data_IF_109415392872
#
_entry.id   IF_109415392872
#
_cell.length_a   1.000
_cell.length_b   1.000
_cell.length_c   1.000
_cell.angle_alpha   90.00
_cell.angle_beta   90.00
_cell.angle_gamma   90.00
#
_symmetry.space_group_name_H-M   'P 1'
#
loop_
_entity.id
_entity.type
_entity.pdbx_description
1 polymer ?
#
# COMPACT_ATOMS: atom_id res chain seq x y z
N UNK A 1 42.29 -3.81 21.07
CA UNK A 1 42.12 -4.09 19.70
C UNK A 1 41.07 -3.01 19.80
N UNK A 2 41.00 -1.49 20.32
CA UNK A 2 40.40 -0.48 20.58
C UNK A 2 39.69 -0.05 18.89
N UNK A 3 38.05 -0.17 19.21
CA UNK A 3 37.67 0.21 17.60
C UNK A 3 37.41 2.01 17.73
N UNK A 4 38.21 2.42 17.20
CA UNK A 4 38.13 3.76 16.66
C UNK A 4 36.59 4.10 16.16
N UNK A 5 36.04 4.88 17.08
CA UNK A 5 34.89 5.42 17.20
C UNK A 5 35.22 6.56 16.27
N UNK A 6 34.46 6.58 14.99
CA UNK A 6 34.72 7.86 13.93
C UNK A 6 33.65 8.69 14.69
N UNK A 7 34.62 10.14 14.54
CA UNK A 7 33.77 11.31 15.37
C UNK A 7 33.15 11.71 14.44
N UNK A 8 31.74 12.34 14.74
CA UNK A 8 30.99 12.64 13.75
C UNK A 8 31.70 13.81 12.50
N UNK A 9 31.69 13.95 11.37
CA UNK A 9 31.83 15.02 10.52
C UNK A 9 30.82 15.95 10.55
N UNK A 10 31.42 16.88 10.88
CA UNK A 10 30.28 18.32 10.66
C UNK A 10 29.57 18.16 9.35
N UNK A 11 30.05 17.71 8.16
CA UNK A 11 29.08 17.58 7.38
C UNK A 11 28.28 16.56 7.22
N UNK A 12 28.42 15.52 8.55
CA UNK A 12 27.23 14.87 8.95
C UNK A 12 26.06 15.35 9.40
N UNK A 13 26.48 16.16 10.32
CA UNK A 13 25.71 17.12 11.44
C UNK A 13 25.11 17.90 10.79
N UNK A 14 25.68 18.80 9.55
CA UNK A 14 24.87 19.76 8.92
C UNK A 14 23.64 18.59 7.86
N UNK A 15 24.10 17.46 7.76
CA UNK A 15 23.25 16.71 6.16
C UNK A 15 22.09 16.52 7.63
N UNK A 16 22.75 16.45 8.90
CA UNK A 16 21.73 15.69 9.75
C UNK A 16 20.69 17.35 10.06
N UNK A 17 21.11 18.04 10.57
CA UNK A 17 20.19 19.81 10.86
C UNK A 17 19.30 19.92 9.66
N UNK A 18 19.92 20.13 8.15
CA UNK A 18 19.57 19.92 6.97
C UNK A 18 18.35 19.08 7.16
N UNK A 19 18.37 17.80 7.35
CA UNK A 19 17.13 16.31 6.92
C UNK A 19 16.32 17.20 8.36
N UNK A 20 16.35 17.75 9.23
CA UNK A 20 15.48 18.22 10.44
C UNK A 20 14.68 19.38 9.84
N UNK A 21 15.53 20.49 9.19
CA UNK A 21 14.71 21.90 8.81
C UNK A 21 14.17 21.36 7.56
N UNK A 22 14.52 20.20 6.73
CA UNK A 22 13.84 20.21 5.08
C UNK A 22 12.74 18.95 5.56
N UNK A 23 12.15 18.08 7.09
CA UNK A 23 11.83 17.81 7.57
C UNK A 23 10.65 17.06 6.75
N UNK A 24 9.84 17.81 5.94
CA UNK A 24 8.81 17.89 5.33
C UNK A 24 8.89 16.69 3.85
N UNK A 25 9.60 15.81 3.82
CA UNK A 25 9.81 14.77 2.73
C UNK A 25 9.13 14.25 2.15
N UNK A 26 8.95 14.74 0.82
CA UNK A 26 7.97 13.98 -0.31
C UNK A 26 7.93 12.62 0.11
N UNK A 27 6.42 12.17 -0.48
CA UNK A 27 6.78 10.78 -0.27
C UNK A 27 6.83 10.28 -1.82
N UNK A 28 7.64 9.10 -2.43
CA UNK A 28 8.11 9.21 -3.76
C UNK A 28 7.17 8.99 -4.39
N UNK A 29 7.11 8.90 -5.76
CA UNK A 29 6.07 9.50 -6.46
C UNK A 29 5.31 8.05 -7.23
N UNK A 30 6.51 7.23 -7.26
CA UNK A 30 6.26 5.55 -7.20
C UNK A 30 5.11 5.06 -6.21
N UNK A 31 5.61 5.29 -5.12
CA UNK A 31 4.50 4.73 -4.00
C UNK A 31 3.07 5.37 -3.87
N UNK A 32 3.12 6.53 -4.63
CA UNK A 32 1.50 7.58 -4.61
C UNK A 32 0.79 6.84 -5.97
N UNK A 33 2.19 6.58 -6.98
CA UNK A 33 1.24 5.71 -8.13
C UNK A 33 0.80 4.47 -8.08
N UNK A 34 1.73 3.52 -7.10
CA UNK A 34 1.36 1.96 -6.93
C UNK A 34 -0.09 2.01 -6.17
N UNK A 35 -0.42 3.11 -4.84
CA UNK A 35 -1.56 3.35 -4.03
C UNK A 35 -2.86 3.31 -4.94
N UNK A 36 -2.58 4.28 -5.83
CA UNK A 36 -3.50 5.08 -6.85
C UNK A 36 -4.01 4.05 -7.79
N UNK A 37 -2.78 3.24 -8.22
CA UNK A 37 -3.20 2.18 -9.66
C UNK A 37 -3.81 1.09 -8.22
N UNK A 38 -3.16 0.33 -7.63
CA UNK A 38 -3.26 -0.98 -6.92
C UNK A 38 -5.38 -0.39 -6.23
N UNK A 39 -5.83 0.82 -5.91
CA UNK A 39 -6.88 1.02 -5.50
C UNK A 39 -7.48 1.16 -6.11
N UNK A 40 -7.60 1.36 -7.14
CA UNK A 40 -8.10 1.88 -8.80
C UNK A 40 -8.52 0.26 -9.33
N UNK A 41 -7.55 -0.34 -9.73
CA UNK A 41 -7.79 -1.89 -10.36
C UNK A 41 -8.59 -2.58 -9.85
N UNK A 42 -7.42 -2.80 -8.10
CA UNK A 42 -8.21 -3.66 -7.37
C UNK A 42 -9.91 -3.08 -7.22
N UNK A 43 -10.02 -2.20 -6.47
CA UNK A 43 -11.24 -1.50 -6.57
C UNK A 43 -11.85 -1.82 -7.70
N UNK A 44 -11.82 -1.83 -9.03
CA UNK A 44 -12.57 -2.00 -10.53
C UNK A 44 -12.95 -3.63 -10.40
N UNK A 45 -12.13 -4.48 -9.82
CA UNK A 45 -12.25 -5.73 -9.71
C UNK A 45 -13.01 -5.96 -8.66
N UNK A 46 -13.03 -6.02 -7.24
CA UNK A 46 -14.23 -5.93 -6.77
C UNK A 46 -15.69 -5.20 -7.22
N UNK A 47 -15.82 -4.09 -7.81
CA UNK A 47 -16.95 -4.00 -8.49
C UNK A 47 -17.84 -4.86 -9.31
N UNK A 48 -16.82 -5.33 -10.15
CA UNK A 48 -16.84 -6.28 -11.29
C UNK A 48 -17.71 -7.16 -10.32
N UNK A 49 -16.68 -8.72 -9.27
CA UNK A 49 -17.35 -9.26 -8.78
C UNK A 49 -18.56 -8.83 -7.86
N UNK A 50 -18.95 -7.79 -7.66
CA UNK A 50 -20.07 -7.63 -7.42
C UNK A 50 -21.14 -7.56 -8.43
N UNK A 51 -20.89 -6.93 -9.08
CA UNK A 51 -21.95 -7.06 -10.47
C UNK A 51 -22.06 -8.46 -10.97
N UNK A 52 -20.98 -9.52 -10.68
CA UNK A 52 -21.62 -11.05 -10.92
C UNK A 52 -22.45 -11.28 -9.68
N UNK A 53 -22.28 -10.88 -8.89
CA UNK A 53 -23.38 -11.37 -7.44
C UNK A 53 -24.41 -10.90 -7.60
N UNK A 54 -24.62 -9.58 -7.94
CA UNK A 54 -25.97 -9.08 -8.65
C UNK A 54 -26.75 -9.68 -10.12
N UNK A 55 -26.24 -10.32 -10.33
CA UNK A 55 -26.63 -11.24 -11.77
C UNK A 55 -26.69 -9.80 -12.87
N UNK A 56 -26.04 -9.11 -12.67
CA UNK A 56 -26.12 -8.65 -13.49
C UNK A 56 -24.79 -8.25 -14.99
N UNK A 57 -23.58 -9.77 -14.55
CA UNK A 57 -22.64 -9.80 -15.33
C UNK A 57 -22.45 -11.35 -15.52
N UNK A 58 -23.16 -12.06 -16.17
CA UNK A 58 -23.07 -13.50 -16.28
C UNK A 58 -22.00 -13.95 -17.22
N UNK A 59 -20.57 -13.72 -16.43
CA UNK A 59 -19.55 -14.31 -17.29
C UNK A 59 -19.37 -15.52 -16.78
N UNK A 60 -19.05 -16.56 -17.52
CA UNK A 60 -18.44 -18.21 -16.82
C UNK A 60 -17.13 -17.12 -15.91
N UNK A 61 -16.59 -18.86 -15.63
CA UNK A 61 -15.89 -19.00 -14.86
C UNK A 61 -14.49 -18.43 -14.77
N UNK A 62 -13.93 -19.39 -16.52
CA UNK A 62 -12.89 -18.61 -17.28
C UNK A 62 -13.06 -17.33 -17.71
N UNK A 63 -13.72 -17.17 -18.60
CA UNK A 63 -13.52 -15.07 -18.41
C UNK A 63 -13.51 -14.27 -17.33
N UNK A 64 -14.19 -14.76 -16.19
CA UNK A 64 -14.06 -14.13 -14.85
C UNK A 64 -12.79 -14.35 -13.85
N UNK A 65 -11.90 -15.40 -14.34
CA UNK A 65 -10.44 -15.77 -14.11
C UNK A 65 -9.71 -14.84 -14.73
N UNK A 66 -9.83 -14.54 -15.98
CA UNK A 66 -8.86 -14.51 -16.80
C UNK A 66 -9.35 -12.76 -16.55
N UNK A 67 -10.57 -11.92 -16.24
CA UNK A 67 -10.50 -10.72 -15.97
C UNK A 67 -9.03 -10.37 -14.65
N UNK A 68 -9.34 -11.53 -13.35
CA UNK A 68 -8.75 -11.25 -12.34
C UNK A 68 -7.58 -11.09 -12.61
N UNK A 69 -7.00 -11.94 -13.48
CA UNK A 69 -5.33 -12.54 -13.98
C UNK A 69 -5.04 -10.80 -14.67
N UNK A 70 -5.89 -10.76 -15.52
CA UNK A 70 -5.46 -9.22 -16.59
C UNK A 70 -5.27 -8.18 -15.44
N UNK A 71 -5.86 -7.79 -14.35
CA UNK A 71 -5.81 -6.57 -13.27
C UNK A 71 -4.44 -6.81 -12.55
N UNK A 72 -4.24 -8.16 -12.41
CA UNK A 72 -3.25 -8.11 -11.41
C UNK A 72 -2.04 -8.00 -12.39
N UNK A 73 -2.12 -8.18 -13.48
CA UNK A 73 -0.79 -8.48 -14.55
C UNK A 73 -0.55 -6.92 -14.95
N UNK A 74 -1.84 -6.08 -14.99
CA UNK A 74 -1.95 -4.73 -15.42
C UNK A 74 -1.08 -4.00 -14.32
N UNK A 75 -1.18 -4.06 -12.90
CA UNK A 75 -1.23 -4.06 -11.38
C UNK A 75 0.32 -3.65 -11.37
N UNK A 76 0.80 -5.05 -12.22
CA UNK A 76 1.95 -5.82 -11.83
C UNK A 76 3.36 -4.58 -12.94
N UNK A 77 2.47 -4.50 -14.04
CA UNK A 77 3.47 -3.74 -15.56
C UNK A 77 3.17 -2.17 -14.62
N UNK A 78 2.33 -1.58 -13.65
CA UNK A 78 2.41 -0.17 -12.99
C UNK A 78 3.81 -0.49 -12.15
N UNK A 79 3.55 -1.43 -11.62
CA UNK A 79 4.18 -1.60 -10.23
C UNK A 79 5.75 -1.52 -10.87
N UNK A 80 6.24 -2.38 -11.72
CA UNK A 80 7.57 -2.48 -12.37
C UNK A 80 8.10 -1.20 -12.98
N UNK A 81 6.81 -0.66 -13.82
CA UNK A 81 7.56 0.65 -14.51
C UNK A 81 7.54 1.96 -12.96
N UNK A 82 6.73 1.76 -12.35
CA UNK A 82 6.82 2.78 -11.34
C UNK A 82 8.10 2.66 -10.21
N UNK A 83 9.03 1.33 -9.90
CA UNK A 83 10.03 0.94 -9.50
C UNK A 83 11.38 1.65 -11.18
N UNK A 84 11.38 1.10 -11.74
CA UNK A 84 12.60 1.23 -12.84
C UNK A 84 12.01 3.20 -12.93
N UNK A 85 10.97 3.51 -12.82
CA UNK A 85 11.01 5.11 -13.20
C UNK A 85 11.93 5.63 -11.71
N UNK A 86 11.55 5.46 -10.46
CA UNK A 86 12.38 6.47 -9.53
C UNK A 86 13.70 5.97 -9.09
N UNK A 87 14.29 4.38 -9.65
CA UNK A 87 15.26 4.34 -9.53
C UNK A 87 16.34 4.94 -11.02
N UNK A 88 15.81 5.54 -12.05
CA UNK A 88 16.16 6.52 -12.67
C UNK A 88 16.46 7.87 -12.33
N UNK A 89 15.51 7.85 -11.50
CA UNK A 89 15.57 9.39 -10.99
C UNK A 89 16.14 9.80 -9.93
N UNK A 90 17.07 8.76 -9.36
CA UNK A 90 17.83 8.35 -8.08
C UNK A 90 16.85 8.16 -6.74
N UNK A 91 15.57 8.25 -6.43
CA UNK A 91 14.65 8.47 -5.44
C UNK A 91 15.67 7.47 -4.39
N UNK A 92 16.30 6.72 -4.79
CA UNK A 92 16.74 5.82 -3.52
C UNK A 92 17.80 6.25 -2.17
N UNK A 93 18.43 7.20 -3.16
CA UNK A 93 19.68 8.40 -2.44
C UNK A 93 19.20 9.52 -2.05
N UNK A 94 18.09 10.36 -2.01
CA UNK A 94 17.92 11.47 -1.87
C UNK A 94 17.04 11.73 -0.34
N UNK A 95 16.38 10.58 0.33
CA UNK A 95 15.03 10.91 0.87
C UNK A 95 16.15 11.17 2.26
N UNK A 96 15.04 12.24 3.07
CA UNK A 96 15.66 12.45 4.67
C UNK A 96 14.88 11.26 5.58
N UNK A 97 15.58 11.59 6.61
CA UNK A 97 15.66 10.26 7.70
C UNK A 97 14.41 9.36 7.74
N UNK A 98 13.42 10.27 8.40
CA UNK A 98 11.90 10.28 8.08
C UNK A 98 11.36 9.12 6.62
N UNK A 99 11.44 10.02 5.64
CA UNK A 99 10.93 9.15 4.41
C UNK A 99 11.63 7.73 4.29
N UNK A 100 13.50 7.70 5.00
CA UNK A 100 13.76 6.41 4.75
C UNK A 100 13.05 5.27 5.40
N UNK A 101 12.61 5.70 6.76
CA UNK A 101 11.99 5.18 7.89
C UNK A 101 10.51 4.37 7.63
N UNK A 102 9.64 5.52 7.06
CA UNK A 102 7.98 4.85 6.30
C UNK A 102 8.81 4.45 4.65
N UNK A 103 9.39 4.42 4.20
CA UNK A 103 9.16 3.58 3.20
C UNK A 103 10.13 2.07 3.61
N UNK A 104 10.75 1.96 4.57
CA UNK A 104 11.74 0.99 4.89
C UNK A 104 9.94 0.25 5.59
N UNK A 105 9.11 0.89 6.32
CA UNK A 105 7.77 0.41 6.76
C UNK A 105 7.12 -0.17 5.77
N UNK A 106 6.60 0.66 4.39
CA UNK A 106 6.33 0.08 3.43
C UNK A 106 6.64 -1.21 2.43
N UNK A 107 8.17 -1.03 2.42
CA UNK A 107 8.26 -2.64 1.94
C UNK A 107 8.46 -3.59 2.79
N UNK A 108 8.91 -3.40 4.18
CA UNK A 108 8.90 -4.59 5.06
C UNK A 108 7.13 -4.72 5.51
N UNK A 109 5.98 -4.17 4.95
CA UNK A 109 4.69 -4.45 4.95
C UNK A 109 4.77 -5.43 3.13
N UNK A 110 5.44 -5.03 2.21
CA UNK A 110 5.27 -5.58 0.98
C UNK A 110 6.06 -6.91 0.87
N UNK A 111 6.72 -7.35 1.73
CA UNK A 111 7.80 -8.67 2.22
C UNK A 111 6.64 -9.38 2.76
N UNK A 112 5.93 -8.75 3.57
CA UNK A 112 5.24 -9.54 5.20
C UNK A 112 3.74 -10.41 3.84
N UNK A 113 3.36 -9.27 3.00
CA UNK A 113 2.20 -9.44 1.94
C UNK A 113 2.74 -10.84 1.11
N UNK A 114 4.15 -10.65 0.22
CA UNK A 114 4.53 -12.03 -0.02
C UNK A 114 4.82 -13.29 0.54
N UNK A 115 4.60 -13.13 2.27
CA UNK A 115 4.73 -14.46 2.50
C UNK A 115 3.22 -14.83 2.98
N UNK A 116 2.14 -14.26 3.52
CA UNK A 116 1.15 -14.12 3.98
C UNK A 116 0.23 -14.42 2.87
N UNK A 117 0.42 -14.41 1.63
CA UNK A 117 -0.29 -14.55 0.05
C UNK A 117 0.62 -15.93 -0.10
N UNK A 118 1.64 -16.96 0.32
CA UNK A 118 2.07 -18.41 0.29
C UNK A 118 1.29 -19.08 1.45
N UNK A 119 0.88 -18.61 2.82
CA UNK A 119 0.39 -19.07 3.96
C UNK A 119 -0.91 -18.94 3.58
N UNK A 120 -1.42 -17.93 3.69
CA UNK A 120 -3.01 -18.51 3.02
C UNK A 120 -3.35 -19.47 1.93
N UNK A 121 -2.84 -18.89 0.74
CA UNK A 121 -2.85 -19.80 -0.74
C UNK A 121 -2.96 -21.27 -0.11
N UNK A 122 -1.50 -21.41 0.50
CA UNK A 122 -1.72 -23.42 0.55
C UNK A 122 -2.24 -23.81 1.96
N UNK A 123 -2.87 -22.68 2.60
CA UNK A 123 -3.96 -22.90 3.70
C UNK A 123 -5.42 -23.35 2.80
N UNK A 124 -5.74 -22.36 1.97
CA UNK A 124 -6.94 -22.56 1.32
C UNK A 124 -6.94 -23.66 -0.04
N UNK A 125 -5.96 -24.04 -0.23
CA UNK A 125 -5.60 -25.07 -1.12
C UNK A 125 -5.90 -26.67 -0.16
N UNK A 126 -5.06 -26.63 0.75
CA UNK A 126 -5.09 -28.02 1.64
C UNK A 126 -6.24 -28.18 2.55
N UNK A 127 -6.92 -27.02 2.85
CA UNK A 127 -8.25 -27.10 3.49
C UNK A 127 -9.47 -27.16 2.44
N UNK A 128 -9.20 -26.53 1.56
CA UNK A 128 -10.61 -26.82 0.48
C UNK A 128 -11.31 -25.99 0.78
N UNK A 129 -10.82 -25.00 1.68
CA UNK A 129 -11.85 -23.61 2.09
C UNK A 129 -11.25 -21.92 1.58
N UNK A 130 -12.16 -22.06 0.84
CA UNK A 130 -11.99 -20.75 0.60
C UNK A 130 -12.10 -19.58 1.15
N UNK A 131 -12.86 -19.68 2.44
CA UNK A 131 -12.95 -18.84 3.26
C UNK A 131 -11.55 -18.62 4.05
N UNK A 132 -10.90 -19.27 4.23
CA UNK A 132 -9.25 -19.45 4.53
C UNK A 132 -8.76 -18.45 3.47
N UNK A 133 -8.79 -18.03 2.07
CA UNK A 133 -8.06 -17.16 1.19
C UNK A 133 -8.62 -15.85 1.36
N UNK A 134 -9.95 -15.53 2.27
CA UNK A 134 -10.66 -14.02 2.39
C UNK A 134 -10.06 -13.52 3.70
N UNK A 135 -9.58 -14.12 4.27
CA UNK A 135 -8.69 -13.70 5.48
C UNK A 135 -7.72 -12.62 4.77
N UNK A 136 -7.12 -13.36 4.01
CA UNK A 136 -5.48 -12.62 3.31
C UNK A 136 -5.72 -10.79 2.79
N UNK A 137 -7.06 -10.60 2.47
CA UNK A 137 -6.81 -8.74 2.32
C UNK A 137 -7.26 -8.11 3.81
N UNK A 138 -7.81 -9.12 4.97
CA UNK A 138 -7.99 -8.50 6.10
C UNK A 138 -6.77 -8.15 6.74
N UNK A 139 -5.73 -9.25 6.75
CA UNK A 139 -4.43 -8.90 6.89
C UNK A 139 -3.15 -8.27 6.15
N UNK A 140 -3.99 -7.79 4.90
CA UNK A 140 -3.37 -7.01 4.37
C UNK A 140 -3.62 -5.77 5.04
N UNK A 141 -4.99 -5.06 5.31
CA UNK A 141 -5.06 -4.10 5.67
C UNK A 141 -4.73 -3.61 7.19
N UNK A 142 -4.86 -5.19 7.72
CA UNK A 142 -3.95 -4.65 9.04
C UNK A 142 -2.48 -4.18 9.02
N UNK A 143 -2.12 -4.52 7.88
CA UNK A 143 -0.54 -4.75 7.87
C UNK A 143 0.40 -3.31 7.28
N UNK A 144 -0.82 -2.95 6.09
CA UNK A 144 -0.57 -1.70 5.87
C UNK A 144 -1.30 -0.43 6.55
N UNK A 145 -1.87 -0.88 7.45
CA UNK A 145 -2.25 0.43 8.62
C UNK A 145 -1.67 0.44 10.09
N UNK A 146 -0.96 -0.37 10.09
CA UNK A 146 0.94 -0.23 10.46
C UNK A 146 1.91 0.65 10.23
N UNK A 147 1.80 0.03 8.88
CA UNK A 147 2.81 1.31 7.70
C UNK A 147 3.19 2.50 7.92
N UNK A 148 0.73 2.76 7.64
CA UNK A 148 0.87 3.93 7.83
C UNK A 148 0.70 4.94 9.14
N UNK A 149 0.51 4.01 9.88
CA UNK A 149 0.49 4.68 11.59
C UNK A 149 2.31 4.78 11.62
N UNK A 150 3.20 4.50 11.34
CA UNK A 150 4.70 4.93 11.27
C UNK A 150 4.87 6.11 10.75
N UNK A 151 3.83 6.11 9.44
CA UNK A 151 4.28 7.35 8.10
C UNK A 151 3.56 8.35 9.15
N UNK A 152 2.11 8.28 10.04
CA UNK A 152 1.94 9.45 10.42
C UNK A 152 2.69 9.87 11.92
N UNK A 153 3.26 9.12 12.67
CA UNK A 153 4.14 9.00 13.69
C UNK A 153 5.58 10.04 13.55
N UNK A 154 5.69 9.38 12.21
CA UNK A 154 6.82 10.02 11.78
C UNK A 154 6.68 11.51 11.24
N UNK A 155 5.22 12.07 10.15
CA UNK A 155 5.61 13.02 9.60
C UNK A 155 4.19 13.46 9.99
N UNK A 156 3.36 13.29 11.05
CA UNK A 156 1.76 14.18 11.49
C UNK A 156 1.26 14.66 10.42
N UNK A 157 0.54 14.08 9.27
CA UNK A 157 -0.06 14.31 8.71
C UNK A 157 -1.47 13.57 8.47
N UNK A 158 -2.75 14.03 9.21
CA UNK A 158 -4.03 14.02 9.78
C UNK A 158 -4.65 12.82 8.78
N UNK A 159 -3.83 12.92 7.23
CA UNK A 159 -4.91 12.13 6.59
C UNK A 159 -3.93 10.60 6.75
N UNK A 160 -2.54 9.98 7.10
CA UNK A 160 -2.12 9.17 7.03
C UNK A 160 -2.60 8.52 8.62
N UNK A 161 -2.97 8.93 9.37
CA UNK A 161 -3.90 8.46 10.97
C UNK A 161 -5.38 7.84 10.35
N UNK A 162 -5.75 8.73 9.58
CA UNK A 162 -7.04 8.28 9.22
C UNK A 162 -6.91 7.08 8.37
N UNK A 163 -5.74 7.03 7.45
CA UNK A 163 -5.68 5.79 6.35
C UNK A 163 -5.51 4.61 7.42
N UNK A 164 -4.83 4.94 8.49
CA UNK A 164 -4.10 3.88 9.53
C UNK A 164 -5.55 3.22 10.22
N UNK A 165 -6.31 4.40 10.72
CA UNK A 165 -7.86 4.12 11.61
C UNK A 165 -8.45 3.24 10.72
N UNK A 166 -8.47 3.81 9.31
CA UNK A 166 -9.69 3.21 8.47
C UNK A 166 -9.42 1.62 8.03
N UNK A 167 -8.33 1.81 7.65
CA UNK A 167 -7.85 0.53 7.64
C UNK A 167 -7.75 -0.91 8.28
N UNK A 168 -6.97 -0.50 9.85
CA UNK A 168 -7.75 -1.75 11.03
C UNK A 168 -9.50 -1.16 11.03
N UNK A 169 -10.26 -0.70 10.80
CA UNK A 169 -11.40 -0.94 10.93
C UNK A 169 -11.98 -2.04 9.71
N UNK A 170 -11.35 -1.36 8.63
CA UNK A 170 -11.54 -1.90 7.26
C UNK A 170 -10.71 -3.54 7.79
N UNK A 171 -9.94 -4.22 8.33
CA UNK A 171 -9.41 -5.12 8.76
C UNK A 171 -10.20 -6.44 9.29
N UNK A 172 -11.06 -5.85 10.50
CA UNK A 172 -12.04 -6.22 11.29
C UNK A 172 -13.29 -6.74 10.87
N UNK A 173 -13.64 -5.76 10.04
CA UNK A 173 -14.30 -5.31 9.08
C UNK A 173 -14.51 -6.79 8.43
N UNK A 174 -13.53 -7.50 7.25
CA UNK A 174 -13.25 -8.07 6.65
C UNK A 174 -13.13 -9.41 7.34
N UNK A 175 -12.54 -9.58 8.20
CA UNK A 175 -12.54 -10.54 9.19
C UNK A 175 -13.92 -10.90 9.82
N UNK A 176 -14.74 -10.71 10.09
CA UNK A 176 -16.40 -10.48 10.48
C UNK A 176 -17.08 -11.32 9.60
N UNK A 177 -16.94 -10.27 8.16
CA UNK A 177 -17.71 -10.48 7.28
C UNK A 177 -17.14 -12.10 5.95
N UNK A 178 -16.21 -12.48 6.45
CA UNK A 178 -15.55 -13.07 5.61
C UNK A 178 -16.49 -14.18 5.23
N UNK A 179 -17.80 -14.57 5.20
CA UNK A 179 -18.87 -15.44 4.76
C UNK A 179 -19.83 -15.34 4.79
N UNK A 180 -19.94 -13.58 4.48
CA UNK A 180 -20.82 -12.93 3.78
C UNK A 180 -20.53 -12.15 2.49
N UNK A 181 -20.53 -13.06 1.49
CA UNK A 181 -19.31 -12.16 0.02
C UNK A 181 -19.66 -10.95 -0.60
N UNK A 182 -20.85 -11.09 -0.17
CA UNK A 182 -22.21 -9.51 -0.50
C UNK A 182 -21.29 -7.99 -0.11
N UNK A 183 -21.32 -8.64 1.37
CA UNK A 183 -21.12 -7.37 2.16
C UNK A 183 -19.39 -7.33 2.53
N UNK A 184 -18.71 -7.93 2.42
CA UNK A 184 -17.59 -8.34 2.13
C UNK A 184 -16.82 -7.65 0.73
N UNK A 185 -17.54 -7.77 -0.18
CA UNK A 185 -17.37 -6.90 -0.80
C UNK A 185 -17.34 -5.55 -1.17
N UNK A 186 -18.40 -5.59 -0.91
CA UNK A 186 -18.99 -3.74 -0.62
C UNK A 186 -17.85 -3.31 0.58
N UNK A 187 -17.47 -3.56 1.32
CA UNK A 187 -16.53 -3.24 2.71
C UNK A 187 -15.45 -3.30 1.92
N UNK A 188 -14.55 -3.96 1.16
CA UNK A 188 -13.31 -4.32 0.47
C UNK A 188 -13.73 -2.96 -0.62
N UNK A 189 -14.38 -3.37 -1.67
CA UNK A 189 -14.61 -1.51 -2.56
C UNK A 189 -14.17 -0.75 -2.25
N UNK A 190 -15.34 -0.02 -1.22
CA UNK A 190 -15.23 1.01 -0.09
C UNK A 190 -13.26 1.22 0.08
N UNK A 191 -13.39 0.50 0.36
CA UNK A 191 -11.73 -0.03 1.22
C UNK A 191 -10.70 0.99 0.43
N UNK A 192 -10.95 -0.12 -0.83
CA UNK A 192 -9.74 0.21 -1.70
C UNK A 192 -9.75 1.31 -2.66
N UNK A 193 -10.83 2.34 -2.83
CA UNK A 193 -11.16 3.63 -3.19
C UNK A 193 -10.38 4.37 -2.01
N UNK A 194 -10.97 4.49 -0.89
CA UNK A 194 -10.88 5.28 0.13
C UNK A 194 -9.49 5.26 0.91
N UNK A 195 -8.84 3.88 1.34
CA UNK A 195 -7.50 3.58 1.76
C UNK A 195 -6.73 3.67 1.31
N UNK A 196 -6.62 3.13 -0.22
CA UNK A 196 -5.88 2.97 -1.32
C UNK A 196 -5.72 4.39 -2.53
N UNK A 197 -6.74 4.44 -2.77
CA UNK A 197 -6.38 5.44 -3.89
C UNK A 197 -6.74 6.50 -3.44
N UNK A 198 -6.82 7.07 -2.37
CA UNK A 198 -7.80 8.12 -1.44
C UNK A 198 -6.31 8.72 -1.24
N UNK A 199 -5.45 7.78 -0.60
CA UNK A 199 -3.92 8.21 -0.23
C UNK A 199 -2.65 8.57 -1.57
N UNK A 200 -3.41 7.21 -2.05
CA UNK A 200 -2.29 7.74 -3.36
C UNK A 200 -2.85 8.92 -4.21
N UNK A 201 -3.97 9.51 -3.98
CA UNK A 201 -4.07 10.80 -4.82
C UNK A 201 -3.65 11.98 -4.05
N UNK A 202 -3.51 11.93 -3.06
CA UNK A 202 -3.34 13.14 -2.30
C UNK A 202 -1.88 12.87 -2.29
N UNK A 203 -1.03 11.51 -1.99
CA UNK A 203 0.47 11.61 -2.21
C UNK A 203 0.99 12.19 -3.71
N UNK A 204 -0.04 12.01 -4.89
CA UNK A 204 0.22 12.32 -6.33
C UNK A 204 0.19 13.95 -6.30
N UNK A 205 -1.14 14.25 -5.93
CA UNK A 205 -0.93 15.71 -5.57
C UNK A 205 -0.02 16.78 -5.04
N UNK A 206 0.77 15.81 -3.79
CA UNK A 206 1.32 16.50 -3.32
C UNK A 206 2.66 16.59 -3.83
N UNK A 207 3.14 15.46 -4.77
CA UNK A 207 4.15 15.42 -5.60
C UNK A 207 4.15 16.28 -6.60
N UNK A 208 3.07 16.43 -7.51
CA UNK A 208 2.79 17.79 -8.17
C UNK A 208 3.07 19.35 -8.04
N UNK A 209 2.73 19.65 -6.77
CA UNK A 209 2.55 21.01 -6.17
C UNK A 209 4.31 21.52 -6.65
N UNK A 210 4.46 22.52 -6.99
CA UNK A 210 5.59 23.35 -7.23
C UNK A 210 6.54 23.81 -5.59
N UNK A 211 7.89 23.44 -5.51
CA UNK A 211 8.23 24.34 -4.43
C UNK A 211 8.09 25.47 -4.03
N UNK A 212 6.81 26.03 -3.55
CA UNK A 212 6.45 27.66 -3.39
C UNK A 212 7.77 27.56 -2.03
N UNK A 213 8.45 28.48 -2.82
CA UNK A 213 9.73 28.97 -1.75
C UNK A 213 9.02 29.89 -0.60
N UNK A 214 9.10 29.36 0.73
CA UNK A 214 8.76 30.18 1.52
C UNK A 214 10.42 29.77 2.15
#
# INVERSE_FOLDING_TARGET
MATKLRTPSAEADLAFMRSIVEGGGRMPMSAAICYLAGGLLYGFQCLFHMGQAAGLILWGPVPSLAFVVGISVAFFIVLIWAIHRDNKQGGTRKGTTSNRAVNAALSGTGMANAAVIIIFGVGAMRDQDFAVWLYYPAIIFALQSAAWFVGWSLKKKRWMLATSLGGWLTAVALGVLVREPVAYLGVCTAALFLLFAGPGLIMYLEARTPRTAA
#
